data_IF_046275446050
#
_entry.id   IF_046275446050
#
_cell.length_a   1.000
_cell.length_b   1.000
_cell.length_c   1.000
_cell.angle_alpha   90.00
_cell.angle_beta   90.00
_cell.angle_gamma   90.00
#
_symmetry.space_group_name_H-M   'P 1'
#
loop_
_entity.id
_entity.type
_entity.pdbx_description
1 polymer ?
#
# COMPACT_ATOMS: atom_id res chain seq x y z
N UNK A 1 -12.97 -0.80 37.13
CA UNK A 1 -11.82 -0.91 37.11
C UNK A 1 -11.90 -1.63 35.77
N UNK A 2 -11.08 -0.53 35.02
CA UNK A 2 -10.22 -0.98 32.96
C UNK A 2 -9.82 -2.04 33.45
N UNK A 3 -9.74 -3.20 33.41
CA UNK A 3 -8.45 -4.15 32.87
C UNK A 3 -7.76 -3.79 31.72
N UNK A 4 -6.72 -3.22 31.53
CA UNK A 4 -5.82 -2.60 30.87
C UNK A 4 -6.03 -3.86 29.67
N UNK A 5 -6.08 -4.34 28.97
CA UNK A 5 -5.86 -5.71 27.92
C UNK A 5 -4.37 -5.33 27.58
N UNK A 6 -3.34 -6.23 28.55
CA UNK A 6 -2.06 -6.04 28.03
C UNK A 6 -1.99 -6.42 26.39
N UNK A 7 -1.01 -5.92 25.61
CA UNK A 7 -0.39 -5.69 24.20
C UNK A 7 -0.91 -7.13 23.89
N UNK A 8 0.03 -8.06 24.72
CA UNK A 8 0.03 -9.59 24.69
C UNK A 8 -0.52 -10.35 24.25
N UNK A 9 -1.65 -10.00 25.50
CA UNK A 9 -3.22 -10.68 24.59
C UNK A 9 -4.02 -11.11 23.97
N UNK A 10 -3.41 -9.17 23.16
CA UNK A 10 -4.37 -8.71 21.62
C UNK A 10 -3.14 -9.64 20.77
N UNK A 11 -2.11 -9.86 21.09
CA UNK A 11 -1.03 -10.07 19.63
C UNK A 11 -0.91 -11.41 19.59
N UNK A 12 -1.38 -12.35 20.69
CA UNK A 12 -1.14 -13.73 20.40
C UNK A 12 -2.11 -14.80 20.80
N UNK A 13 -3.26 -14.57 21.04
CA UNK A 13 -4.58 -15.42 21.50
C UNK A 13 -4.61 -16.04 19.97
N UNK A 14 -5.21 -17.34 19.98
CA UNK A 14 -5.58 -18.33 19.29
C UNK A 14 -6.56 -17.83 18.41
N UNK A 15 -7.20 -16.89 18.83
CA UNK A 15 -8.13 -16.39 17.48
C UNK A 15 -7.46 -15.98 16.08
N UNK A 16 -6.31 -15.62 15.84
CA UNK A 16 -5.57 -15.16 14.95
C UNK A 16 -4.07 -16.00 14.05
N UNK A 17 -4.31 -17.13 13.45
CA UNK A 17 -3.78 -18.49 13.50
C UNK A 17 -2.53 -17.67 12.91
N UNK A 18 -2.36 -16.76 12.07
CA UNK A 18 -1.11 -16.03 11.84
C UNK A 18 -0.25 -14.69 12.15
N UNK A 19 -0.76 -15.11 13.72
CA UNK A 19 -0.16 -13.44 14.58
C UNK A 19 -0.31 -12.14 14.37
N UNK A 20 0.11 -11.47 14.62
CA UNK A 20 0.03 -10.18 13.96
C UNK A 20 -0.04 -9.57 12.48
N UNK A 21 -0.06 -10.66 11.86
CA UNK A 21 -0.16 -10.18 10.37
C UNK A 21 -1.31 -10.53 10.04
N UNK A 22 -2.31 -11.82 10.69
CA UNK A 22 -3.46 -12.55 10.51
C UNK A 22 -4.29 -11.09 10.57
N UNK A 23 -4.32 -10.59 11.46
CA UNK A 23 -5.39 -9.27 12.43
C UNK A 23 -5.75 -7.83 11.06
N UNK A 24 -4.42 -7.94 10.34
CA UNK A 24 -4.68 -6.22 9.29
C UNK A 24 -5.44 -6.93 7.96
N UNK A 25 -5.75 -7.76 7.97
CA UNK A 25 -7.16 -7.69 7.06
C UNK A 25 -8.46 -7.31 7.75
N UNK A 26 -8.78 -7.95 8.61
CA UNK A 26 -9.97 -7.96 9.46
C UNK A 26 -10.18 -6.34 9.83
N UNK A 27 -8.96 -5.59 10.67
CA UNK A 27 -9.07 -4.52 10.58
C UNK A 27 -9.10 -2.89 9.96
N UNK A 28 -8.82 -3.90 8.62
CA UNK A 28 -8.62 -3.07 7.10
C UNK A 28 -10.00 -3.44 6.98
N UNK A 29 -10.47 -4.44 6.80
CA UNK A 29 -12.26 -4.93 6.41
C UNK A 29 -13.20 -4.45 7.22
N UNK A 30 -12.91 -3.82 8.10
CA UNK A 30 -14.05 -3.87 9.50
C UNK A 30 -13.90 -1.93 9.02
N UNK A 31 -13.35 -1.34 8.69
CA UNK A 31 -13.25 -0.49 7.97
C UNK A 31 -13.11 0.87 9.22
N UNK A 32 -12.88 0.26 10.54
CA UNK A 32 -12.43 1.33 11.62
C UNK A 32 -11.15 2.15 11.21
N UNK A 33 -10.34 1.72 10.22
CA UNK A 33 -8.44 2.09 10.43
C UNK A 33 -8.07 2.56 8.87
N UNK A 34 -7.55 3.30 8.06
CA UNK A 34 -6.62 3.65 7.11
C UNK A 34 -5.13 3.04 7.83
N UNK A 35 -4.65 2.02 6.63
CA UNK A 35 -3.48 1.30 6.77
C UNK A 35 -2.74 1.47 5.78
N UNK A 36 -1.45 1.91 5.61
CA UNK A 36 -0.49 2.41 5.11
C UNK A 36 0.86 2.64 5.45
N UNK A 37 1.71 2.85 4.46
CA UNK A 37 3.70 3.13 4.87
C UNK A 37 3.51 4.22 5.59
N UNK A 38 2.24 5.02 6.44
CA UNK A 38 2.31 6.18 6.80
C UNK A 38 3.75 7.12 7.84
N UNK A 39 4.23 6.48 8.42
CA UNK A 39 5.06 7.00 9.46
C UNK A 39 7.07 6.23 9.04
N UNK A 40 7.11 7.42 8.36
CA UNK A 40 8.63 6.96 7.97
C UNK A 40 9.06 5.75 7.18
N UNK A 41 7.84 5.62 6.29
CA UNK A 41 8.14 4.67 5.05
C UNK A 41 7.61 2.90 6.20
N UNK A 42 7.26 3.18 7.64
CA UNK A 42 6.68 1.82 8.45
C UNK A 42 5.71 1.87 7.95
N UNK A 43 4.61 0.58 8.50
CA UNK A 43 3.51 0.27 8.09
C UNK A 43 2.44 1.00 9.86
N UNK A 44 1.48 1.42 9.92
CA UNK A 44 0.61 1.78 10.70
C UNK A 44 -0.77 1.86 10.47
N UNK A 45 -1.61 2.25 11.09
CA UNK A 45 -2.85 2.57 11.73
C UNK A 45 -3.03 3.62 11.69
N UNK A 46 -4.36 4.32 11.13
CA UNK A 46 -5.01 5.99 11.26
C UNK A 46 -6.17 5.79 11.65
N UNK A 47 -6.77 5.77 12.78
CA UNK A 47 -8.23 5.73 12.86
C UNK A 47 -9.25 6.92 11.63
N UNK A 48 -10.18 6.56 11.39
CA UNK A 48 -11.09 7.71 10.45
C UNK A 48 -11.61 8.32 11.21
N UNK A 49 -11.63 8.86 12.02
CA UNK A 49 -11.83 10.13 12.90
C UNK A 49 -10.35 11.17 12.11
N UNK A 50 -9.45 10.58 12.31
CA UNK A 50 -8.81 11.55 12.46
C UNK A 50 -8.04 11.41 11.15
N UNK A 51 -8.39 10.89 9.89
CA UNK A 51 -7.81 10.96 8.96
C UNK A 51 -7.85 12.03 8.05
N UNK A 52 -8.82 12.79 7.81
CA UNK A 52 -9.36 14.08 7.60
C UNK A 52 -8.23 14.70 7.89
N UNK A 53 -7.37 15.29 8.93
CA UNK A 53 -6.56 15.88 9.54
C UNK A 53 -5.47 15.33 9.51
N UNK A 54 -5.12 14.02 9.68
CA UNK A 54 -3.93 13.59 9.21
C UNK A 54 -3.46 13.76 7.65
N UNK A 55 -4.46 13.65 6.90
CA UNK A 55 -4.01 13.50 5.26
C UNK A 55 -3.26 14.71 5.03
N UNK A 56 -4.37 16.02 5.58
CA UNK A 56 -4.46 17.60 5.35
C UNK A 56 -2.55 17.71 5.92
N UNK A 57 -2.47 17.30 6.71
CA UNK A 57 -1.22 17.67 7.55
C UNK A 57 0.02 17.19 6.52
N UNK A 58 0.07 15.64 5.81
CA UNK A 58 0.51 15.03 5.59
C UNK A 58 0.92 15.62 4.14
N UNK A 59 -0.25 16.06 3.46
CA UNK A 59 -0.33 16.28 2.18
C UNK A 59 0.72 17.95 2.04
N UNK A 60 0.25 18.51 3.31
CA UNK A 60 1.06 19.99 3.02
C UNK A 60 2.89 19.58 3.28
N UNK A 61 3.11 18.34 3.97
CA UNK A 61 4.61 17.92 3.62
C UNK A 61 5.10 17.42 2.70
N UNK A 62 3.73 16.91 1.92
CA UNK A 62 4.30 15.95 0.67
C UNK A 62 3.67 16.29 -0.34
N UNK A 63 3.55 17.47 -0.88
CA UNK A 63 2.64 17.26 -1.66
C UNK A 63 2.58 16.37 -3.25
N UNK A 64 1.58 16.42 -4.16
CA UNK A 64 1.71 15.66 -4.76
C UNK A 64 3.18 15.88 -6.25
N UNK A 65 2.87 16.92 -6.29
CA UNK A 65 3.48 17.24 -7.61
C UNK A 65 5.06 17.47 -7.22
N UNK A 66 5.15 17.43 -5.81
CA UNK A 66 7.04 17.44 -5.30
C UNK A 66 7.30 15.84 -5.32
N UNK A 67 6.67 14.91 -5.60
CA UNK A 67 7.05 13.72 -5.17
C UNK A 67 7.71 12.77 -6.40
N UNK A 68 7.49 14.10 -7.69
CA UNK A 68 7.76 13.72 -9.23
C UNK A 68 7.28 13.15 -10.41
N UNK A 69 8.23 13.18 -11.23
CA UNK A 69 7.02 12.37 -11.88
C UNK A 69 6.26 10.62 -12.43
N UNK A 70 7.53 10.07 -11.99
CA UNK A 70 7.15 8.59 -11.80
C UNK A 70 6.47 8.22 -10.87
N UNK A 71 6.41 8.99 -9.70
CA UNK A 71 4.85 9.19 -8.47
C UNK A 71 3.95 9.30 -8.70
N UNK A 72 3.72 10.46 -9.22
CA UNK A 72 2.49 11.00 -10.37
C UNK A 72 1.99 10.11 -10.83
N UNK A 73 2.76 9.82 -11.97
CA UNK A 73 2.09 8.49 -12.83
C UNK A 73 1.72 7.29 -11.92
N UNK A 74 2.33 6.58 -11.66
CA UNK A 74 1.76 5.67 -10.08
C UNK A 74 0.54 5.64 -9.98
N UNK A 75 0.19 7.42 -9.45
CA UNK A 75 -1.00 7.66 -8.59
C UNK A 75 -2.04 8.10 -9.53
N UNK A 76 -1.61 8.64 -10.85
CA UNK A 76 -2.98 7.98 -11.81
C UNK A 76 -3.16 7.50 -12.39
N UNK A 77 -2.41 6.66 -12.59
CA UNK A 77 -2.27 4.94 -12.94
C UNK A 77 -3.44 4.21 -11.79
N UNK A 78 -3.38 4.78 -10.58
CA UNK A 78 -4.09 3.96 -9.36
C UNK A 78 -5.44 4.29 -9.35
N UNK A 79 -5.60 6.39 -9.77
CA UNK A 79 -7.21 6.74 -9.87
C UNK A 79 -7.93 6.30 -10.68
N UNK A 80 -7.28 5.94 -12.16
CA UNK A 80 -7.91 5.61 -13.41
C UNK A 80 -8.30 4.21 -12.75
N UNK A 81 -8.28 3.24 -12.18
CA UNK A 81 -8.37 1.75 -11.75
C UNK A 81 -9.06 1.79 -10.68
N UNK A 82 -9.27 2.75 -9.61
CA UNK A 82 -9.87 2.49 -8.48
C UNK A 82 -8.81 1.85 -7.30
N UNK A 83 -8.54 0.85 -7.39
CA UNK A 83 -7.87 -0.20 -6.85
C UNK A 83 -7.16 -1.31 -7.81
N UNK A 84 -5.94 -1.16 -7.42
CA UNK A 84 -5.21 -2.18 -8.26
C UNK A 84 -4.25 -2.81 -7.13
N UNK A 85 -3.83 -4.36 -7.35
CA UNK A 85 -2.64 -5.12 -6.76
C UNK A 85 -1.48 -4.71 -6.73
N UNK A 86 -0.46 -4.86 -5.78
CA UNK A 86 1.05 -4.31 -6.04
C UNK A 86 1.66 -4.64 -7.43
N UNK A 87 1.03 -5.72 -7.95
CA UNK A 87 2.10 -6.57 -8.90
C UNK A 87 1.29 -5.85 -10.48
N UNK A 88 -0.02 -5.55 -10.39
CA UNK A 88 -0.85 -5.06 -11.35
C UNK A 88 -0.13 -3.70 -11.38
N UNK A 89 -0.77 -2.73 -10.43
CA UNK A 89 -0.15 -1.53 -10.38
C UNK A 89 1.31 -1.08 -11.24
N UNK A 90 2.75 -1.99 -10.51
CA UNK A 90 3.56 -2.24 -11.20
C UNK A 90 3.99 -2.24 -12.37
N UNK A 91 3.21 -3.39 -13.16
CA UNK A 91 2.97 -3.06 -14.13
C UNK A 91 2.49 -2.76 -15.32
N UNK A 92 1.62 -2.01 -15.00
CA UNK A 92 0.30 -0.78 -15.60
C UNK A 92 1.20 0.65 -15.47
N UNK A 93 2.22 0.44 -14.51
CA UNK A 93 3.37 1.98 -14.52
C UNK A 93 4.23 1.51 -15.11
N UNK A 94 4.83 0.64 -15.95
CA UNK A 94 5.56 0.38 -16.75
C UNK A 94 6.85 0.20 -15.96
N UNK A 95 6.88 -0.56 -14.95
CA UNK A 95 7.74 -0.89 -13.53
C UNK A 95 7.69 -3.02 -14.24
N UNK A 96 8.43 -2.95 -14.46
CA UNK A 96 8.99 -4.83 -14.93
C UNK A 96 8.62 -5.35 -12.93
N UNK A 97 8.04 -6.71 -13.37
CA UNK A 97 8.23 -7.74 -12.05
C UNK A 97 9.40 -8.34 -12.75
N UNK A 98 10.56 -8.15 -11.25
CA UNK A 98 11.50 -8.85 -11.00
C UNK A 98 11.49 -10.18 -10.97
N UNK A 99 11.78 -10.74 -12.25
CA UNK A 99 11.71 -12.54 -12.10
C UNK A 99 13.82 -12.53 -11.58
N UNK A 100 13.55 -13.25 -10.53
CA UNK A 100 15.28 -13.55 -9.79
C UNK A 100 16.36 -12.90 -10.97
N UNK A 101 17.07 -11.82 -10.13
CA UNK A 101 18.09 -11.42 -10.51
C UNK A 101 18.87 -12.44 -11.60
N UNK A 102 18.74 -12.12 -12.54
CA UNK A 102 19.48 -12.72 -13.68
C UNK A 102 20.45 -11.46 -13.94
N UNK A 103 22.21 -11.48 -13.17
CA UNK A 103 23.10 -10.07 -13.42
C UNK A 103 22.85 -9.97 -14.63
N UNK A 104 22.83 -8.25 -15.09
CA UNK A 104 22.72 -7.38 -16.07
C UNK A 104 23.94 -7.90 -16.71
N UNK A 105 23.53 -8.79 -18.10
CA UNK A 105 25.29 -8.66 -18.96
C UNK A 105 25.16 -7.84 -20.62
N UNK A 106 25.82 -6.49 -20.43
CA UNK A 106 25.47 -5.61 -21.22
C UNK A 106 25.92 -6.60 -22.75
N UNK A 107 26.56 -7.36 -22.49
CA UNK A 107 26.14 -7.89 -24.01
C UNK A 107 25.23 -9.08 -24.50
N UNK A 108 24.20 -9.33 -23.47
CA UNK A 108 23.21 -9.97 -24.11
C UNK A 108 21.67 -9.39 -24.43
N UNK A 109 21.49 -9.16 -25.71
CA UNK A 109 20.50 -8.57 -26.04
C UNK A 109 18.89 -8.59 -24.99
N UNK A 110 18.68 -10.00 -24.46
CA UNK A 110 17.87 -10.28 -24.16
C UNK A 110 17.51 -10.45 -22.41
N UNK A 111 18.96 -9.50 -21.91
CA UNK A 111 19.02 -9.32 -20.34
C UNK A 111 18.00 -7.82 -20.26
N UNK A 112 17.26 -8.06 -19.07
CA UNK A 112 16.35 -7.39 -18.79
C UNK A 112 17.04 -6.03 -18.58
N UNK A 113 16.39 -5.11 -19.81
CA UNK A 113 16.81 -3.52 -19.70
C UNK A 113 16.36 -3.07 -17.99
N UNK A 114 17.10 -2.48 -17.23
CA UNK A 114 17.35 -1.87 -15.93
C UNK A 114 16.42 -0.75 -16.11
N UNK A 115 14.92 -1.30 -15.92
CA UNK A 115 13.90 0.33 -15.65
C UNK A 115 14.34 0.68 -14.19
N UNK A 116 15.25 1.19 -14.37
CA UNK A 116 15.08 2.32 -13.04
C UNK A 116 14.62 3.47 -13.69
N UNK A 117 13.24 3.99 -13.97
CA UNK A 117 13.01 4.87 -14.21
C UNK A 117 13.50 6.25 -13.17
N UNK A 118 14.63 6.96 -13.97
CA UNK A 118 15.22 8.05 -12.55
C UNK A 118 16.26 7.41 -11.33
N UNK A 119 16.27 6.12 -11.20
CA UNK A 119 17.13 5.69 -10.27
C UNK A 119 15.99 5.20 -9.16
N UNK A 120 14.84 5.22 -9.25
CA UNK A 120 13.73 4.86 -7.71
C UNK A 120 13.29 3.35 -8.42
N UNK A 121 13.58 2.39 -7.63
CA UNK A 121 12.53 1.47 -7.61
C UNK A 121 10.61 1.79 -6.95
N UNK A 122 10.01 0.90 -7.80
CA UNK A 122 8.53 0.88 -7.32
C UNK A 122 8.37 1.08 -5.84
N UNK A 123 8.84 0.34 -5.08
CA UNK A 123 8.61 -0.02 -3.79
C UNK A 123 8.87 1.49 -2.96
N UNK A 124 9.97 1.67 -3.66
CA UNK A 124 10.18 3.48 -2.87
C UNK A 124 9.47 4.90 -3.08
N UNK A 125 8.80 4.56 -4.55
CA UNK A 125 7.54 5.48 -4.90
C UNK A 125 6.80 5.45 -4.29
N UNK A 126 6.19 3.99 -4.28
CA UNK A 126 4.65 3.49 -3.39
C UNK A 126 4.97 4.30 -2.28
N UNK A 127 5.71 3.88 -1.57
CA UNK A 127 6.22 3.75 0.20
C UNK A 127 5.66 5.89 -0.16
N UNK A 128 6.67 6.43 -0.82
CA UNK A 128 6.06 7.62 -0.73
C UNK A 128 5.32 8.46 -1.26
N UNK A 129 4.09 7.87 -1.66
CA UNK A 129 3.23 7.96 -1.68
C UNK A 129 2.21 7.97 -0.52
N UNK A 130 2.34 6.99 -0.23
CA UNK A 130 1.45 5.83 1.12
C UNK A 130 2.17 7.72 2.42
N UNK A 131 3.43 7.45 2.50
CA UNK A 131 3.83 8.71 3.71
C UNK A 131 3.03 10.31 3.16
N UNK A 132 2.83 10.51 2.30
CA UNK A 132 2.13 11.92 1.75
C UNK A 132 0.40 11.54 1.83
N UNK A 133 0.03 10.17 2.39
CA UNK A 133 -1.49 9.63 2.79
C UNK A 133 -2.23 9.85 1.01
N UNK A 134 -1.18 10.31 -0.65
CA UNK A 134 -1.93 9.66 -1.32
C UNK A 134 -2.96 8.52 -1.92
N UNK A 135 -1.68 7.51 -1.48
CA UNK A 135 -2.43 6.12 -1.48
C UNK A 135 -2.14 5.64 -0.12
N UNK A 136 -3.41 4.64 0.25
CA UNK A 136 -3.42 3.59 1.41
C UNK A 136 -3.32 1.95 0.92
N UNK A 137 -3.14 1.41 1.79
CA UNK A 137 -3.83 -0.15 1.59
C UNK A 137 -5.24 -0.71 1.91
N UNK A 138 -5.57 -1.00 0.58
CA UNK A 138 -7.27 -1.54 0.73
C UNK A 138 -7.47 -3.32 1.49
N UNK A 139 -6.75 -4.00 1.35
CA UNK A 139 -6.84 -5.16 1.59
C UNK A 139 -5.18 -5.97 1.16
N UNK A 140 -5.34 -7.08 1.83
CA UNK A 140 -4.06 -7.80 1.19
C UNK A 140 -4.14 -9.57 0.77
N UNK A 141 -4.23 -9.54 -0.83
CA UNK A 141 -4.38 -11.22 -1.51
C UNK A 141 -3.49 -11.46 -1.15
N UNK A 142 -3.82 -13.04 -0.46
CA UNK A 142 -2.95 -13.95 -0.58
C UNK A 142 -2.92 -15.21 -2.26
N UNK A 143 -1.60 -15.58 -2.25
CA UNK A 143 -1.61 -16.83 -3.38
C UNK A 143 -2.23 -17.31 -3.05
N UNK A 144 -2.98 -18.46 -3.91
CA UNK A 144 -3.88 -19.78 -3.80
C UNK A 144 -2.68 -20.88 -3.90
N UNK A 145 -2.79 -21.83 -3.45
CA UNK A 145 -1.70 -22.61 -3.79
C UNK A 145 -2.91 -23.90 -4.64
N UNK A 146 -2.26 -24.84 -5.55
CA UNK A 146 -2.98 -25.92 -6.39
C UNK A 146 -3.78 -26.99 -5.71
N UNK A 147 -3.33 -26.60 -4.18
CA UNK A 147 -4.37 -27.23 -3.00
C UNK A 147 -5.71 -26.62 -2.14
N UNK A 148 -5.56 -25.27 -3.05
CA UNK A 148 -6.52 -24.08 -2.52
C UNK A 148 -6.23 -23.62 -1.28
N UNK A 149 -5.21 -23.43 -0.72
CA UNK A 149 -4.75 -22.89 0.47
C UNK A 149 -3.81 -21.57 0.09
N UNK A 150 -3.94 -20.78 0.76
CA UNK A 150 -3.03 -19.58 0.94
C UNK A 150 -2.05 -19.81 1.50
N UNK A 151 -0.86 -18.95 0.50
CA UNK A 151 0.60 -19.29 0.51
C UNK A 151 1.69 -17.65 0.70
N UNK A 152 2.65 -18.05 0.80
CA UNK A 152 3.19 -16.82 0.98
C UNK A 152 2.60 -15.61 1.78
N UNK A 153 3.16 -14.25 1.61
CA UNK A 153 2.64 -13.04 2.01
C UNK A 153 1.82 -12.18 1.27
N UNK A 154 0.97 -11.66 1.75
CA UNK A 154 -0.29 -11.37 0.99
C UNK A 154 0.40 -10.30 0.04
N UNK A 155 0.01 -10.62 -0.57
CA UNK A 155 0.30 -8.80 -2.09
C UNK A 155 -1.37 -7.54 -1.34
N UNK A 156 -0.46 -6.48 -0.82
CA UNK A 156 -1.08 -4.97 -0.87
C UNK A 156 -1.83 -4.91 -2.00
N UNK A 157 -3.24 -4.93 -1.90
CA UNK A 157 -3.88 -3.79 -3.51
C UNK A 157 -4.47 -2.64 -2.51
N UNK A 158 -3.50 -1.41 -3.36
CA UNK A 158 -3.73 -0.15 -3.20
C UNK A 158 -4.76 0.65 -3.29
N UNK A 159 -5.12 1.79 -2.67
CA UNK A 159 -6.00 2.74 -3.62
C UNK A 159 -5.75 4.17 -2.69
N UNK A 160 -6.89 4.93 -2.88
CA UNK A 160 -6.63 6.49 -2.38
C UNK A 160 -7.97 6.01 -1.61
N UNK A 161 -7.39 7.11 -0.47
CA UNK A 161 -8.20 7.06 0.77
C UNK A 161 -9.54 7.93 0.27
N UNK A 162 -9.82 8.75 -0.36
CA UNK A 162 -10.93 8.92 -1.67
C UNK A 162 -11.50 8.52 -2.03
N UNK A 163 -11.04 7.01 -2.36
CA UNK A 163 -11.65 5.69 -3.11
C UNK A 163 -11.99 4.74 -1.83
N UNK A 164 -11.25 4.77 -1.05
CA UNK A 164 -12.00 3.62 -0.08
C UNK A 164 -13.15 4.35 1.09
N UNK A 165 -13.24 5.76 1.09
CA UNK A 165 -13.50 6.02 2.44
C UNK A 165 -14.75 7.48 1.98
N UNK A 166 -15.67 7.40 1.28
CA UNK A 166 -15.77 8.53 -0.21
C UNK A 166 -16.57 9.61 1.21
N UNK A 167 -17.25 8.41 2.19
CA UNK A 167 -18.17 9.45 3.14
C UNK A 167 -17.14 10.60 3.69
N UNK A 168 -15.87 10.31 4.31
CA UNK A 168 -15.24 11.42 4.72
C UNK A 168 -14.90 12.37 3.31
N UNK A 169 -14.94 12.65 2.48
CA UNK A 169 -14.55 13.46 1.74
C UNK A 169 -15.86 13.69 0.61
N UNK A 170 -16.96 14.47 1.17
CA UNK A 170 -18.36 14.76 0.05
C UNK A 170 -17.48 15.16 -1.12
N UNK A 171 -17.96 15.37 -1.86
CA UNK A 171 -17.74 16.20 -3.21
C UNK A 171 -18.71 17.55 -3.00
N UNK A 172 -17.51 18.57 -2.53
CA UNK A 172 -18.62 19.85 -2.37
C UNK A 172 -19.04 19.86 -4.26
N UNK A 173 -20.57 20.16 -4.04
CA UNK A 173 -21.42 20.41 -5.39
C UNK A 173 -20.99 21.46 -5.64
N UNK A 174 -20.32 22.12 -6.99
CA UNK A 174 -20.12 23.48 -7.39
C UNK A 174 -21.50 24.16 -7.82
#
# INVERSE_FOLDING_TARGET
SREEMTPPDLLFGDDFPNGPWGWKGPIIANWESAYGKFFKGKAGFVSLEWLPDFMNWRRSLYPLKKQGKDACHIYEVLVENESMLSRQLKTASGFTLSRKRKTFNPEDPTSPVENTRNGMAFDSLIAKLEMGTHVCIADFEYLISKKGEPYGWGLARYCTPEAMYPELFPVKEL
#
